data_IF_843224648518
#
_entry.id   IF_843224648518
#
_cell.length_a   1.000
_cell.length_b   1.000
_cell.length_c   1.000
_cell.angle_alpha   90.00
_cell.angle_beta   90.00
_cell.angle_gamma   90.00
#
_symmetry.space_group_name_H-M   'P 1'
#
loop_
_entity.id
_entity.type
_entity.pdbx_description
1 polymer ?
#
# COMPACT_ATOMS: atom_id res chain seq x y z
N UNK A 1 2.71 -17.96 -9.91
CA UNK A 1 1.69 -17.30 -9.35
C UNK A 1 0.97 -16.30 -10.22
N UNK A 2 -0.41 -16.40 -9.72
CA UNK A 2 -0.94 -15.52 -11.07
C UNK A 2 -0.60 -14.32 -11.34
N UNK A 3 -0.60 -13.26 -12.29
CA UNK A 3 0.18 -11.53 -12.13
C UNK A 3 -1.62 -11.14 -11.22
N UNK A 4 -1.12 -10.04 -10.77
CA UNK A 4 -2.28 -9.18 -9.89
C UNK A 4 -2.51 -8.50 -11.11
N UNK A 5 -3.78 -8.50 -10.75
CA UNK A 5 -4.86 -7.16 -11.62
C UNK A 5 -5.23 -5.76 -10.84
N UNK A 6 -5.07 -5.70 -9.77
CA UNK A 6 -4.87 -4.20 -8.91
C UNK A 6 -3.34 -4.18 -7.96
N UNK A 7 -3.13 -3.15 -8.25
CA UNK A 7 -2.14 -2.95 -7.56
C UNK A 7 -2.09 -1.87 -6.20
N UNK A 8 -1.88 -1.46 -5.56
CA UNK A 8 -2.48 -0.24 -4.23
C UNK A 8 -1.07 0.13 -3.70
N UNK A 9 -0.40 1.27 -3.55
CA UNK A 9 0.56 1.71 -3.26
C UNK A 9 0.37 3.01 -2.31
N UNK A 10 0.69 2.38 -1.24
CA UNK A 10 0.73 3.75 -0.41
C UNK A 10 1.91 3.70 0.01
N UNK A 11 2.20 5.31 -0.42
CA UNK A 11 3.25 5.90 -0.26
C UNK A 11 3.20 6.49 1.32
N UNK A 12 3.97 6.63 2.18
CA UNK A 12 4.30 6.76 3.50
C UNK A 12 5.77 8.14 3.44
N UNK A 13 5.58 8.92 4.43
CA UNK A 13 6.32 9.51 5.24
C UNK A 13 7.60 9.33 6.14
N UNK A 14 7.17 7.89 6.72
CA UNK A 14 7.97 7.18 7.88
C UNK A 14 7.57 5.70 7.44
N UNK A 15 8.78 5.12 8.38
CA UNK A 15 8.19 3.14 8.59
C UNK A 15 6.95 3.17 9.02
N UNK A 16 6.63 3.90 10.67
CA UNK A 16 5.79 3.45 11.33
C UNK A 16 4.22 3.90 10.53
N UNK A 17 4.31 4.86 10.00
CA UNK A 17 2.51 4.94 8.90
C UNK A 17 2.95 3.52 7.69
N UNK A 18 4.02 3.28 7.34
CA UNK A 18 4.10 2.09 6.84
C UNK A 18 3.40 0.82 7.10
N UNK A 19 3.65 0.85 8.15
CA UNK A 19 3.28 -0.62 9.16
C UNK A 19 1.29 -0.05 9.66
N UNK A 20 1.31 0.91 10.11
CA UNK A 20 -0.18 1.44 10.73
C UNK A 20 -1.32 1.26 9.27
N UNK A 21 -0.48 1.77 7.79
CA UNK A 21 -1.42 1.56 6.62
C UNK A 21 -1.60 0.04 6.50
N UNK A 22 -0.39 -1.19 6.54
CA UNK A 22 -0.61 -2.66 6.42
C UNK A 22 -1.30 -2.60 7.54
N UNK A 23 -1.43 -2.33 8.92
CA UNK A 23 -2.47 -2.91 9.74
C UNK A 23 -3.71 -2.38 9.90
N UNK A 24 -4.16 -1.49 8.87
CA UNK A 24 -5.82 -0.78 8.77
C UNK A 24 -6.11 -1.55 7.55
N UNK A 25 -5.22 -1.93 6.41
CA UNK A 25 -5.85 -2.24 5.23
C UNK A 25 -5.85 -3.48 5.08
N UNK A 26 -5.11 -4.68 5.68
CA UNK A 26 -4.90 -6.12 5.55
C UNK A 26 -5.93 -6.63 6.38
N UNK A 27 -7.06 -6.06 6.93
CA UNK A 27 -8.01 -6.74 7.77
C UNK A 27 -9.51 -6.26 6.93
N UNK A 28 -9.83 -5.35 5.76
CA UNK A 28 -10.24 -4.53 5.07
C UNK A 28 -10.26 -5.72 3.71
N UNK A 29 -9.43 -5.88 3.28
CA UNK A 29 -8.79 -7.23 2.08
C UNK A 29 -9.09 -8.55 2.71
N UNK A 30 -9.25 -8.87 3.95
CA UNK A 30 -9.49 -10.21 4.10
C UNK A 30 -10.99 -10.03 4.74
N UNK A 31 -12.01 -9.24 4.81
CA UNK A 31 -12.94 -8.85 4.94
C UNK A 31 -14.35 -9.13 3.76
N UNK A 32 -12.89 -8.68 2.80
CA UNK A 32 -13.51 -8.97 1.49
C UNK A 32 -13.26 -10.27 0.25
N UNK A 33 -12.85 -11.21 1.45
CA UNK A 33 -12.27 -12.11 0.88
C UNK A 33 -11.15 -12.74 -0.60
N UNK A 34 -10.87 -11.18 -0.88
CA UNK A 34 -9.37 -11.41 -2.08
C UNK A 34 -7.66 -12.24 -1.48
N UNK A 35 -7.52 -12.50 -2.53
CA UNK A 35 -6.36 -13.00 -2.28
C UNK A 35 -5.16 -11.48 -2.73
N UNK A 36 -4.36 -11.20 -1.51
CA UNK A 36 -3.31 -10.66 -1.63
C UNK A 36 -1.91 -10.91 -1.11
N UNK A 37 -0.96 -9.90 -1.65
CA UNK A 37 0.23 -10.34 -1.02
C UNK A 37 0.61 -8.79 -0.85
N UNK A 38 1.21 -8.24 0.27
CA UNK A 38 1.94 -7.14 1.01
C UNK A 38 3.30 -7.45 0.34
N UNK A 39 3.71 -6.33 -0.32
CA UNK A 39 5.29 -5.58 -0.61
C UNK A 39 6.01 -4.54 -0.05
N UNK A 40 6.60 -4.08 0.67
CA UNK A 40 7.42 -3.16 1.35
C UNK A 40 8.65 -2.75 0.71
N UNK A 41 8.50 -1.45 0.50
CA UNK A 41 9.70 -0.87 -0.28
C UNK A 41 10.32 -0.05 1.02
N UNK A 42 11.38 -0.03 1.15
CA UNK A 42 12.33 1.54 1.85
C UNK A 42 13.19 2.38 1.28
N UNK A 43 13.55 3.21 1.88
CA UNK A 43 14.29 4.39 1.34
C UNK A 43 15.79 3.88 0.70
N UNK A 44 15.89 3.58 0.00
CA UNK A 44 17.53 3.49 -0.44
C UNK A 44 18.51 3.92 1.26
N UNK A 45 17.97 5.92 1.71
CA UNK A 45 18.79 5.30 3.16
C UNK A 45 18.49 4.86 4.05
N UNK A 46 17.94 3.99 3.92
CA UNK A 46 18.01 2.18 5.34
C UNK A 46 18.67 1.40 5.02
N UNK A 47 19.58 1.53 3.61
CA UNK A 47 20.01 0.22 3.19
C UNK A 47 21.92 0.75 3.30
N UNK A 48 21.69 1.88 3.47
CA UNK A 48 23.33 2.93 3.10
C UNK A 48 23.70 3.19 4.54
N UNK A 49 24.81 2.68 4.97
CA UNK A 49 25.77 3.56 6.03
C UNK A 49 26.46 4.53 5.91
N UNK A 50 26.25 5.32 4.77
CA UNK A 50 26.67 6.88 4.27
C UNK A 50 25.96 7.83 4.43
N UNK A 51 26.62 8.89 4.58
CA UNK A 51 26.12 10.17 4.90
C UNK A 51 26.03 10.58 3.41
N UNK A 52 24.71 11.29 3.31
CA UNK A 52 24.05 12.02 2.56
C UNK A 52 23.50 11.54 0.98
N UNK A 53 22.28 11.72 0.96
CA UNK A 53 21.55 12.07 -0.60
C UNK A 53 20.10 12.85 -0.62
N UNK A 54 20.50 14.07 -1.58
CA UNK A 54 19.09 14.81 -1.04
C UNK A 54 18.11 14.15 -2.25
N UNK A 55 17.18 13.15 -1.82
CA UNK A 55 15.85 12.60 -2.16
C UNK A 55 15.05 12.44 -1.11
N UNK A 56 13.64 12.92 -1.73
CA UNK A 56 12.99 12.24 -0.27
C UNK A 56 12.68 10.94 -1.00
N UNK A 57 13.20 10.12 -0.54
CA UNK A 57 13.09 8.83 -0.08
C UNK A 57 11.95 8.09 0.94
N UNK A 58 10.79 7.94 -0.01
CA UNK A 58 9.54 7.42 1.18
C UNK A 58 9.45 6.25 1.59
N UNK A 59 8.63 5.89 2.19
CA UNK A 59 8.27 4.44 2.10
C UNK A 59 6.83 3.98 1.83
N UNK A 60 7.21 2.62 1.00
CA UNK A 60 5.87 2.15 0.34
C UNK A 60 5.57 0.60 0.51
N UNK A 61 4.41 0.90 1.24
CA UNK A 61 3.72 -0.30 1.56
C UNK A 61 2.83 -0.75 -0.03
N UNK A 62 2.93 -1.85 -0.48
CA UNK A 62 2.04 -1.97 -1.50
C UNK A 62 1.58 -3.27 -1.38
N UNK A 63 0.38 -3.20 -1.86
CA UNK A 63 -0.57 -4.80 -1.82
C UNK A 63 -0.96 -4.76 -3.46
N UNK A 64 -0.51 -6.04 -3.59
CA UNK A 64 -0.77 -6.74 -4.60
C UNK A 64 -2.23 -7.81 -4.66
N UNK A 65 -3.44 -7.38 -5.25
CA UNK A 65 -4.65 -8.13 -4.90
C UNK A 65 -4.63 -8.52 -6.70
N UNK A 66 -5.20 -9.99 -6.38
CA UNK A 66 -5.54 -10.88 -7.18
C UNK A 66 -7.10 -10.95 -7.33
N UNK A 67 -7.64 -10.57 -8.62
CA UNK A 67 -9.02 -9.91 -8.40
C UNK A 67 -9.52 -10.32 -9.48
N UNK A 68 -10.79 -11.04 -10.29
CA UNK A 68 -11.39 -10.19 -11.84
C UNK A 68 -11.31 -8.83 -12.29
N UNK A 69 -11.09 -8.32 -13.31
CA UNK A 69 -11.68 -6.90 -13.47
C UNK A 69 -12.68 -6.26 -13.47
N UNK A 70 -13.40 -7.03 -13.38
CA UNK A 70 -15.01 -7.01 -13.27
C UNK A 70 -15.71 -7.04 -12.18
N UNK A 71 -14.89 -7.63 -11.00
CA UNK A 71 -15.37 -8.15 -9.66
C UNK A 71 -15.63 -6.91 -8.97
N UNK A 72 -16.96 -6.85 -8.37
CA UNK A 72 -17.81 -5.51 -7.82
C UNK A 72 -17.25 -5.50 -6.43
N UNK A 73 -16.60 -6.42 -6.00
CA UNK A 73 -15.64 -6.12 -5.04
C UNK A 73 -13.98 -4.92 -5.51
N UNK A 74 -13.92 -4.94 -6.54
CA UNK A 74 -12.96 -3.48 -6.98
C UNK A 74 -13.19 -2.35 -6.27
N UNK A 75 -14.81 -2.02 -6.43
CA UNK A 75 -15.20 -0.62 -5.49
C UNK A 75 -14.85 -0.45 -4.21
N UNK A 76 -15.29 -1.64 -3.72
CA UNK A 76 -15.24 -2.09 -1.92
C UNK A 76 -13.86 -1.54 -1.75
N UNK A 77 -12.61 -2.47 -2.54
CA UNK A 77 -11.24 -2.15 -2.47
C UNK A 77 -10.63 -0.65 -2.16
N UNK A 78 -11.40 -0.09 -3.55
CA UNK A 78 -10.84 1.21 -3.54
C UNK A 78 -11.16 2.36 -2.56
N UNK A 79 -12.45 2.14 -2.09
CA UNK A 79 -12.95 2.63 -1.15
C UNK A 79 -12.39 2.59 0.41
N UNK A 80 -12.16 1.62 0.28
CA UNK A 80 -11.50 1.06 1.84
C UNK A 80 -9.84 1.41 1.66
N UNK A 81 -9.34 1.46 0.61
CA UNK A 81 -7.87 2.13 0.56
C UNK A 81 -8.16 3.77 0.82
N UNK A 82 -8.83 4.63 -0.10
CA UNK A 82 -8.84 5.71 0.38
C UNK A 82 -9.58 6.31 1.76
N UNK A 83 -10.17 5.27 2.57
CA UNK A 83 -10.43 4.79 3.87
C UNK A 83 -9.33 5.12 4.83
N UNK A 84 -8.01 4.05 4.52
CA UNK A 84 -6.88 4.01 5.09
C UNK A 84 -6.29 5.47 5.20
N UNK A 85 -6.17 5.89 3.86
CA UNK A 85 -5.62 7.15 3.81
C UNK A 85 -6.03 8.37 4.55
N UNK A 86 -7.48 8.55 5.41
CA UNK A 86 -8.11 9.32 5.85
C UNK A 86 -7.98 8.93 7.35
N UNK A 87 -7.49 7.89 8.19
CA UNK A 87 -7.62 7.07 8.55
C UNK A 87 -6.60 7.39 9.37
N UNK A 88 -5.08 6.91 8.70
CA UNK A 88 -4.14 6.65 9.09
C UNK A 88 -3.59 7.74 9.36
N UNK A 89 -3.67 8.66 8.07
CA UNK A 89 -2.81 10.02 8.04
C UNK A 89 -3.04 10.82 6.75
N UNK A 90 -2.95 12.03 6.47
CA UNK A 90 -3.15 12.98 5.28
C UNK A 90 -2.27 12.99 4.48
N UNK A 91 -0.99 12.71 5.19
CA UNK A 91 0.17 12.72 4.67
C UNK A 91 0.39 11.45 3.62
N UNK A 92 0.49 10.37 4.10
CA UNK A 92 0.36 9.19 2.97
C UNK A 92 -0.76 9.43 1.92
N UNK A 93 0.15 9.11 0.60
CA UNK A 93 -0.23 9.42 -0.79
C UNK A 93 -0.81 7.98 -1.08
N UNK A 94 -1.69 7.97 -1.89
CA UNK A 94 -2.18 6.99 -2.45
C UNK A 94 -2.30 6.79 -4.23
N UNK A 95 -1.87 5.86 -4.79
CA UNK A 95 -1.52 5.29 -6.11
C UNK A 95 -1.81 3.85 -6.72
N UNK A 96 -2.68 3.76 -7.50
CA UNK A 96 -3.04 2.54 -7.04
C UNK A 96 -3.21 2.65 -9.11
N UNK A 97 -2.76 1.13 -9.29
CA UNK A 97 -2.74 0.61 -10.82
C UNK A 97 -3.72 -0.54 -11.18
N UNK A 98 -4.17 -0.41 -12.32
CA UNK A 98 -5.05 -1.89 -12.91
C UNK A 98 -4.73 -2.18 -13.79
#
# INVERSE_FOLDING_TARGET
MLPADLYIHFICPSEQLMFRTRESMSPQLRQLDVRYRTDKSYPPECYRFELSIPAVEEYTMTFRVWIDKHDPRIEQILTAAHNVVESVSTEIRLEIER
#
